data_IF_639568909821
#
_entry.id   IF_639568909821
#
_cell.length_a   1.000
_cell.length_b   1.000
_cell.length_c   1.000
_cell.angle_alpha   90.00
_cell.angle_beta   90.00
_cell.angle_gamma   90.00
#
_symmetry.space_group_name_H-M   'P 1'
#
loop_
_entity.id
_entity.type
_entity.pdbx_description
1 polymer ?
#
# COMPACT_ATOMS: atom_id res chain seq x y z
N UNK A 1 -11.54 -56.58 12.96
CA UNK A 1 -12.53 -55.34 13.30
C UNK A 1 -11.92 -54.57 13.88
N UNK A 2 -11.37 -53.66 14.09
CA UNK A 2 -10.50 -52.68 14.82
C UNK A 2 -11.55 -50.98 14.82
N UNK A 3 -11.53 -50.80 16.07
CA UNK A 3 -11.42 -49.93 16.47
C UNK A 3 -10.97 -49.60 17.94
N UNK A 4 -10.51 -48.18 17.76
CA UNK A 4 -10.52 -47.22 18.54
C UNK A 4 -9.31 -47.01 19.49
N UNK A 5 -8.38 -46.06 19.63
CA UNK A 5 -7.40 -45.34 20.67
C UNK A 5 -6.19 -45.07 19.53
N UNK A 6 -6.05 -44.21 18.83
CA UNK A 6 -4.74 -43.98 18.93
C UNK A 6 -5.04 -42.34 17.93
N UNK A 7 -5.53 -41.34 18.80
CA UNK A 7 -5.76 -39.76 18.22
C UNK A 7 -5.57 -39.03 19.22
N UNK A 8 -4.87 -38.92 20.45
CA UNK A 8 -4.11 -38.07 21.15
C UNK A 8 -3.29 -38.13 21.85
N UNK A 9 -1.79 -37.98 20.87
CA UNK A 9 -0.40 -37.89 21.86
C UNK A 9 0.29 -37.54 21.09
N UNK A 10 0.49 -36.45 20.17
CA UNK A 10 1.66 -35.76 19.80
C UNK A 10 1.32 -34.07 20.27
N UNK A 11 1.48 -33.65 21.27
CA UNK A 11 1.33 -32.36 21.50
C UNK A 11 2.28 -32.64 22.89
N UNK A 12 2.89 -31.37 22.74
CA UNK A 12 4.12 -31.52 24.14
C UNK A 12 5.02 -32.31 24.50
N UNK A 13 6.21 -32.27 23.36
CA UNK A 13 7.09 -33.32 24.12
C UNK A 13 8.36 -31.90 23.92
N UNK A 14 8.87 -31.46 24.77
CA UNK A 14 9.51 -30.64 25.31
C UNK A 14 10.99 -31.20 26.33
N UNK A 15 11.79 -31.66 25.52
CA UNK A 15 13.26 -32.06 26.36
C UNK A 15 14.39 -30.65 26.43
N UNK A 16 14.32 -30.51 27.73
CA UNK A 16 15.17 -29.47 27.79
C UNK A 16 16.58 -29.75 27.58
N UNK A 17 16.77 -29.32 26.81
CA UNK A 17 18.67 -28.72 26.01
C UNK A 17 19.03 -27.80 26.50
N UNK A 18 20.30 -26.95 27.00
CA UNK A 18 20.87 -26.26 26.75
C UNK A 18 20.56 -25.02 26.02
N UNK A 19 20.46 -24.34 26.20
CA UNK A 19 20.40 -22.87 25.67
C UNK A 19 21.43 -22.30 24.84
N UNK A 20 21.47 -22.75 23.65
CA UNK A 20 21.93 -21.82 22.11
C UNK A 20 21.25 -20.86 22.03
N UNK A 21 21.44 -20.18 22.25
CA UNK A 21 21.35 -18.40 21.33
C UNK A 21 21.26 -18.82 20.30
N UNK A 22 20.63 -19.54 19.26
CA UNK A 22 20.97 -19.41 17.70
C UNK A 22 21.53 -17.97 17.50
N UNK A 23 22.36 -18.40 16.55
CA UNK A 23 22.97 -16.94 16.08
C UNK A 23 21.52 -16.54 15.05
N UNK A 24 21.26 -15.38 15.23
CA UNK A 24 20.02 -14.83 13.99
C UNK A 24 20.19 -14.71 12.66
N UNK A 25 21.75 -15.01 12.50
CA UNK A 25 22.25 -15.28 10.95
C UNK A 25 22.57 -16.24 10.27
N UNK A 26 22.15 -17.33 11.36
CA UNK A 26 22.12 -18.69 11.08
C UNK A 26 21.44 -18.94 9.53
N UNK A 27 22.06 -19.50 8.29
CA UNK A 27 20.91 -19.19 7.33
C UNK A 27 20.92 -18.12 6.46
N UNK A 28 21.23 -16.92 6.73
CA UNK A 28 21.63 -15.90 6.02
C UNK A 28 22.69 -15.64 5.46
N UNK A 29 22.81 -16.49 4.11
CA UNK A 29 23.95 -16.59 3.39
C UNK A 29 24.18 -15.04 2.66
N UNK A 30 23.75 -13.99 2.85
CA UNK A 30 23.74 -12.76 1.65
C UNK A 30 23.95 -11.47 3.22
N UNK A 31 24.42 -11.71 4.01
CA UNK A 31 25.00 -11.10 5.34
C UNK A 31 26.04 -10.89 4.71
N UNK A 32 26.35 -9.11 4.09
CA UNK A 32 27.96 -9.41 3.84
C UNK A 32 28.60 -8.60 4.84
N UNK A 33 28.43 -7.81 5.44
CA UNK A 33 28.51 -6.99 6.98
C UNK A 33 27.98 -6.63 8.04
N UNK A 34 28.26 -7.36 9.08
CA UNK A 34 27.45 -7.15 10.46
C UNK A 34 27.45 -5.29 10.55
N UNK A 35 26.54 -4.90 11.26
CA UNK A 35 26.74 -3.45 11.74
C UNK A 35 27.29 -3.05 13.31
N UNK A 36 27.81 -2.88 13.56
CA UNK A 36 28.43 -2.30 15.09
C UNK A 36 27.24 -1.52 15.90
N UNK A 37 26.63 -1.41 17.08
CA UNK A 37 25.45 -0.83 17.86
C UNK A 37 26.38 0.13 18.51
N UNK A 38 26.43 1.30 18.67
CA UNK A 38 26.62 2.86 19.40
C UNK A 38 25.51 2.79 20.38
N UNK A 39 25.85 2.58 21.85
CA UNK A 39 24.75 2.59 22.79
C UNK A 39 24.55 4.13 23.29
N UNK A 40 23.41 4.36 23.25
CA UNK A 40 23.01 5.88 23.53
C UNK A 40 23.07 5.93 25.25
N UNK A 41 23.84 6.57 25.59
CA UNK A 41 23.77 7.27 27.57
C UNK A 41 22.47 8.37 27.43
N UNK A 42 21.36 7.97 27.64
CA UNK A 42 20.66 8.83 28.53
C UNK A 42 19.93 9.85 27.43
N UNK A 43 18.36 9.29 27.09
CA UNK A 43 17.83 10.53 26.20
C UNK A 43 16.58 9.57 25.87
N UNK A 44 15.29 9.84 25.82
CA UNK A 44 13.77 8.99 25.43
C UNK A 44 13.92 9.51 24.44
N UNK A 45 14.44 8.82 23.32
CA UNK A 45 14.00 9.49 21.88
C UNK A 45 13.01 9.58 21.53
N UNK A 46 12.16 11.02 20.90
CA UNK A 46 10.74 11.96 20.86
C UNK A 46 10.79 11.54 19.64
N UNK A 47 9.97 10.51 18.89
CA UNK A 47 9.40 10.45 17.33
C UNK A 47 8.29 11.02 17.24
N UNK A 48 8.47 12.39 16.75
CA UNK A 48 7.47 12.53 16.15
C UNK A 48 6.15 12.23 14.94
N UNK A 49 5.15 11.57 15.58
CA UNK A 49 4.56 10.95 14.48
C UNK A 49 3.08 11.80 14.26
N UNK A 50 3.30 12.87 14.75
CA UNK A 50 1.92 13.62 14.72
C UNK A 50 1.32 13.83 13.52
N UNK A 51 1.72 14.23 12.37
CA UNK A 51 1.46 15.02 10.92
C UNK A 51 1.19 12.93 10.26
N UNK A 52 1.73 11.94 10.19
CA UNK A 52 1.18 10.80 9.69
C UNK A 52 0.09 9.79 10.76
N UNK A 53 0.01 10.58 11.63
CA UNK A 53 -1.44 10.05 12.43
C UNK A 53 -2.84 10.75 12.41
N UNK A 54 -2.11 11.72 11.61
CA UNK A 54 -3.44 12.86 10.95
C UNK A 54 -4.11 11.97 10.19
N UNK A 55 -3.13 11.35 9.38
CA UNK A 55 -3.97 10.76 8.15
C UNK A 55 -4.89 9.63 8.25
N UNK A 56 -4.34 8.83 9.23
CA UNK A 56 -5.36 7.63 9.92
C UNK A 56 -6.42 8.19 10.88
N UNK A 57 -5.91 9.29 11.58
CA UNK A 57 -7.87 10.38 11.81
C UNK A 57 -8.56 10.56 10.80
N UNK A 58 -7.77 10.95 9.65
CA UNK A 58 -8.91 11.16 8.34
C UNK A 58 -9.57 9.96 8.04
N UNK A 59 -8.97 8.96 8.36
CA UNK A 59 -9.35 7.47 7.48
C UNK A 59 -10.35 7.23 8.62
N UNK A 60 -10.80 7.80 10.00
CA UNK A 60 -11.50 6.95 10.99
C UNK A 60 -10.57 6.00 11.24
N UNK A 61 -8.90 5.73 11.28
CA UNK A 61 -8.49 4.93 12.57
C UNK A 61 -7.93 5.31 13.35
N UNK A 62 -7.76 4.45 14.44
CA UNK A 62 -7.25 5.13 15.77
C UNK A 62 -5.47 4.84 15.39
N UNK A 63 -4.96 5.32 16.15
CA UNK A 63 -3.30 5.66 15.22
C UNK A 63 -2.87 4.35 16.58
N UNK A 64 -1.88 3.81 15.98
CA UNK A 64 -1.18 3.03 17.12
C UNK A 64 -1.32 3.09 18.34
N UNK A 65 -1.62 2.40 19.51
CA UNK A 65 -1.94 2.99 20.90
C UNK A 65 -0.34 3.19 21.03
N UNK A 66 -0.18 4.72 21.05
CA UNK A 66 0.92 5.53 21.91
C UNK A 66 1.14 5.21 23.27
N UNK A 67 0.81 4.15 24.09
CA UNK A 67 1.47 3.92 25.36
C UNK A 67 2.60 4.57 25.17
N UNK A 68 3.22 5.89 26.57
CA UNK A 68 3.95 5.86 26.76
C UNK A 68 5.25 4.41 27.29
N UNK A 69 5.57 4.09 25.92
CA UNK A 69 6.36 3.14 26.01
C UNK A 69 7.87 3.34 26.34
N UNK A 70 8.16 3.58 27.88
CA UNK A 70 9.60 3.65 28.72
C UNK A 70 10.10 2.49 27.82
N UNK A 71 11.73 2.67 27.17
CA UNK A 71 12.57 2.32 26.98
C UNK A 71 13.66 2.26 27.81
N UNK A 72 14.75 1.68 28.56
CA UNK A 72 15.46 2.12 29.19
C UNK A 72 16.90 2.18 28.46
N UNK A 73 16.81 1.34 27.76
CA UNK A 73 18.30 1.22 26.64
C UNK A 73 17.83 1.49 25.33
N UNK A 74 19.05 2.04 24.52
CA UNK A 74 18.99 2.87 23.15
C UNK A 74 19.98 2.54 22.31
N UNK A 75 20.17 1.58 21.07
CA UNK A 75 21.46 1.48 20.53
C UNK A 75 20.98 1.76 19.22
N UNK A 76 22.14 2.66 18.41
CA UNK A 76 21.92 2.59 17.01
C UNK A 76 22.85 2.22 16.23
N UNK A 77 22.46 1.97 15.25
CA UNK A 77 23.83 2.07 13.75
C UNK A 77 23.08 2.35 12.63
N UNK A 78 24.16 2.49 11.39
CA UNK A 78 23.84 3.22 10.34
C UNK A 78 24.21 2.59 9.03
N UNK A 79 23.49 2.34 7.82
CA UNK A 79 24.20 1.53 6.83
C UNK A 79 24.10 3.02 5.11
N UNK A 80 24.56 2.55 4.48
CA UNK A 80 24.89 3.59 3.53
C UNK A 80 24.53 2.62 2.31
N UNK A 81 23.50 2.76 1.36
CA UNK A 81 23.01 2.10 0.15
C UNK A 81 23.05 2.84 -1.36
N UNK A 82 24.27 2.43 -2.05
CA UNK A 82 24.24 3.10 -2.79
C UNK A 82 22.96 3.35 -4.08
N UNK A 83 22.49 4.94 -4.40
CA UNK A 83 21.36 5.00 -5.07
C UNK A 83 21.64 4.53 -6.69
N UNK A 84 23.08 3.65 -6.88
CA UNK A 84 23.02 3.09 -8.31
C UNK A 84 22.57 1.93 -8.45
N UNK A 85 22.19 1.08 -7.63
CA UNK A 85 21.91 -0.41 -7.46
C UNK A 85 20.45 -0.65 -8.00
N UNK A 86 20.80 -1.53 -8.96
CA UNK A 86 19.54 -2.08 -9.68
C UNK A 86 18.20 -2.10 -8.42
N UNK A 87 18.73 -2.22 -7.26
CA UNK A 87 17.42 -3.43 -6.11
C UNK A 87 18.20 -2.27 -4.56
N UNK A 88 17.31 -1.85 -4.33
CA UNK A 88 17.24 -1.09 -2.55
C UNK A 88 16.42 -1.85 -1.80
N UNK A 89 16.79 -2.72 -0.84
CA UNK A 89 16.13 -3.34 -0.04
C UNK A 89 16.29 -3.75 1.68
N UNK A 90 14.86 -3.65 2.12
CA UNK A 90 15.16 -3.43 3.66
C UNK A 90 14.22 -4.67 4.20
N UNK A 91 14.72 -5.91 5.20
CA UNK A 91 13.98 -6.84 5.60
C UNK A 91 14.26 -7.07 7.13
N UNK A 92 13.19 -7.59 7.79
CA UNK A 92 13.07 -8.02 8.65
C UNK A 92 12.87 -9.52 9.00
N UNK A 93 13.63 -10.52 10.06
CA UNK A 93 13.47 -11.96 10.70
C UNK A 93 13.74 -11.67 11.83
N UNK A 94 12.92 -12.93 12.11
CA UNK A 94 13.03 -12.89 13.80
C UNK A 94 11.40 -12.43 14.09
N UNK A 95 11.44 -13.26 15.79
CA UNK A 95 9.90 -12.67 16.64
C UNK A 95 10.17 -11.44 17.47
N UNK A 96 11.64 -10.64 17.26
CA UNK A 96 12.03 -9.75 17.92
C UNK A 96 11.87 -8.27 16.86
N UNK A 97 11.86 -8.85 15.45
CA UNK A 97 11.89 -7.34 14.83
C UNK A 97 10.53 -7.46 14.53
N UNK A 98 9.74 -6.42 15.56
CA UNK A 98 9.12 -5.28 15.14
C UNK A 98 9.18 -3.62 15.49
N UNK A 99 8.20 -2.70 14.94
CA UNK A 99 9.07 -1.50 14.98
C UNK A 99 8.02 -0.63 13.65
N UNK A 100 8.70 0.50 13.34
CA UNK A 100 8.52 1.57 12.48
C UNK A 100 9.57 1.57 11.38
N UNK A 101 9.03 1.84 10.33
CA UNK A 101 9.72 2.15 9.13
C UNK A 101 9.89 3.59 8.86
N UNK A 102 10.64 4.58 8.54
CA UNK A 102 10.23 6.16 8.01
C UNK A 102 11.14 6.33 6.57
N UNK A 103 10.34 6.32 5.49
CA UNK A 103 11.14 7.05 4.40
C UNK A 103 10.89 8.19 4.19
N UNK A 104 12.19 9.10 4.22
CA UNK A 104 11.79 10.68 3.87
C UNK A 104 13.31 10.56 2.69
N UNK A 105 13.19 12.01 2.44
CA UNK A 105 14.29 12.59 1.25
C UNK A 105 14.67 13.92 2.08
N UNK A 106 15.07 13.98 3.19
CA UNK A 106 15.81 15.15 3.92
C UNK A 106 17.38 14.94 3.84
N UNK A 107 17.92 14.13 3.09
CA UNK A 107 19.48 13.73 2.70
C UNK A 107 20.06 14.51 2.15
N UNK A 108 21.46 14.51 2.12
CA UNK A 108 22.21 15.66 2.12
C UNK A 108 22.35 15.81 -0.06
N UNK A 109 21.89 16.37 -0.74
CA UNK A 109 21.41 16.51 -1.80
C UNK A 109 22.39 15.99 -2.72
N UNK A 110 23.64 16.31 -2.52
CA UNK A 110 24.61 15.67 -3.03
C UNK A 110 25.16 14.23 -2.90
N UNK A 111 24.37 14.01 -2.03
CA UNK A 111 24.98 12.55 -1.69
C UNK A 111 24.64 11.11 -2.97
N UNK A 112 25.16 10.60 -3.38
CA UNK A 112 25.15 9.01 -4.00
C UNK A 112 24.60 8.12 -3.53
N UNK A 113 24.46 8.08 -2.34
CA UNK A 113 23.63 7.10 -1.23
C UNK A 113 22.98 7.25 -0.45
N UNK A 114 21.69 6.32 -0.26
CA UNK A 114 20.38 6.33 0.85
C UNK A 114 21.36 5.91 1.79
N UNK A 115 20.79 6.85 3.23
CA UNK A 115 21.30 6.20 4.47
C UNK A 115 20.19 5.83 5.20
N UNK A 116 20.63 4.46 5.70
CA UNK A 116 19.24 3.98 6.58
C UNK A 116 20.14 3.65 7.97
N UNK A 117 19.35 4.52 8.77
CA UNK A 117 19.43 4.38 10.67
C UNK A 117 18.70 3.57 10.65
N UNK A 118 19.35 2.55 11.82
CA UNK A 118 18.78 1.49 12.29
C UNK A 118 18.81 2.35 13.95
N UNK A 119 17.40 2.50 15.34
CA UNK A 119 17.55 2.70 16.53
C UNK A 119 16.47 1.06 17.03
N UNK A 120 17.47 0.74 17.97
CA UNK A 120 17.00 -0.62 18.97
C UNK A 120 16.77 0.05 20.24
N UNK A 121 15.21 0.27 20.32
CA UNK A 121 14.90 0.35 21.40
C UNK A 121 14.57 -0.61 22.53
N UNK A 122 15.35 -0.90 23.91
CA UNK A 122 14.66 -2.49 24.46
C UNK A 122 15.34 -1.88 26.26
N UNK A 123 14.58 -2.96 26.87
CA UNK A 123 14.50 -2.64 28.20
C UNK A 123 15.66 -3.70 28.93
N UNK A 124 16.13 -4.62 28.05
CA UNK A 124 17.25 -5.87 28.96
C UNK A 124 18.06 -5.74 28.14
N UNK A 125 19.35 -5.85 28.59
CA UNK A 125 20.58 -5.69 27.53
C UNK A 125 20.79 -6.93 26.77
N UNK A 126 20.46 -8.00 27.22
CA UNK A 126 20.70 -9.32 26.69
C UNK A 126 19.94 -9.24 25.69
N UNK A 127 19.01 -8.75 25.03
CA UNK A 127 18.28 -8.60 23.76
C UNK A 127 19.42 -8.14 22.58
N UNK A 128 19.97 -7.23 23.18
CA UNK A 128 21.00 -6.69 22.32
C UNK A 128 22.01 -7.60 21.52
N UNK A 129 22.50 -8.19 22.10
CA UNK A 129 23.88 -9.33 21.99
C UNK A 129 22.81 -10.16 21.02
N UNK A 130 21.26 -10.34 20.71
CA UNK A 130 20.73 -11.19 19.64
C UNK A 130 20.39 -10.43 18.46
N UNK A 131 20.59 -9.11 18.41
CA UNK A 131 19.89 -7.92 17.66
C UNK A 131 20.64 -7.96 16.76
N UNK A 132 20.82 -8.04 15.57
CA UNK A 132 21.85 -7.94 14.58
C UNK A 132 21.05 -7.18 13.17
N UNK A 133 21.82 -6.50 12.87
CA UNK A 133 21.69 -5.46 11.87
C UNK A 133 22.72 -5.96 10.60
N UNK A 134 22.31 -6.27 9.45
CA UNK A 134 23.19 -6.80 8.37
C UNK A 134 23.33 -5.85 7.10
N UNK A 135 24.40 -5.02 6.78
CA UNK A 135 24.62 -4.69 4.89
C UNK A 135 24.10 -6.03 3.95
N UNK A 136 23.34 -6.32 3.42
CA UNK A 136 22.98 -7.20 2.54
C UNK A 136 23.57 -7.05 1.25
N UNK A 137 24.30 -8.36 0.50
CA UNK A 137 24.24 -7.92 -1.32
C UNK A 137 24.11 -9.25 -1.47
N UNK A 138 23.66 -9.43 -2.23
CA UNK A 138 22.80 -10.37 -3.32
C UNK A 138 23.87 -10.23 -4.41
N UNK A 139 24.42 -10.56 -5.68
CA UNK A 139 25.16 -10.54 -6.78
C UNK A 139 25.46 -9.36 -6.97
N UNK A 140 26.18 -8.70 -8.49
CA UNK A 140 26.21 -7.48 -8.34
C UNK A 140 25.19 -6.80 -8.59
N UNK A 141 24.94 -5.50 -7.89
CA UNK A 141 24.22 -4.20 -7.84
C UNK A 141 22.84 -4.63 -6.94
N UNK A 142 22.83 -4.96 -6.18
CA UNK A 142 21.34 -5.18 -5.05
C UNK A 142 22.05 -5.26 -3.87
N UNK A 143 21.67 -4.20 -2.82
CA UNK A 143 22.08 -3.54 -1.64
C UNK A 143 21.08 -3.94 -0.83
N UNK A 144 21.23 -3.74 0.91
CA UNK A 144 20.14 -3.66 1.25
C UNK A 144 20.44 -3.90 2.99
N UNK A 145 19.50 -3.92 3.38
CA UNK A 145 19.79 -3.90 5.30
C UNK A 145 18.92 -4.65 5.82
N UNK A 146 19.51 -5.91 6.29
CA UNK A 146 18.66 -6.75 7.42
C UNK A 146 18.25 -6.77 8.43
N UNK A 147 17.55 -6.56 9.25
CA UNK A 147 17.22 -7.08 10.57
C UNK A 147 17.29 -8.45 11.43
N UNK A 148 18.08 -8.88 12.06
CA UNK A 148 17.49 -10.16 12.64
C UNK A 148 17.55 -10.50 13.73
N UNK A 149 17.03 -11.39 14.27
CA UNK A 149 16.41 -11.56 15.98
C UNK A 149 16.34 -13.58 16.03
N UNK A 150 16.12 -13.77 16.83
CA UNK A 150 15.90 -14.73 17.14
C UNK A 150 14.80 -15.66 16.61
N UNK A 151 14.38 -16.34 15.68
CA UNK A 151 13.20 -17.16 15.31
C UNK A 151 12.14 -17.96 16.24
N UNK A 152 12.72 -18.44 17.48
CA UNK A 152 12.08 -19.28 18.45
C UNK A 152 12.59 -18.21 19.77
N UNK A 153 11.25 -18.36 20.76
CA UNK A 153 11.24 -17.85 22.18
C UNK A 153 11.17 -19.12 22.88
N UNK A 154 11.60 -19.65 23.70
CA UNK A 154 11.21 -20.24 24.99
C UNK A 154 10.71 -18.25 25.43
N UNK A 155 9.19 -19.00 25.86
CA UNK A 155 8.16 -17.73 26.72
C UNK A 155 8.93 -16.33 26.84
N UNK A 156 8.03 -15.42 25.69
CA UNK A 156 8.73 -13.57 26.46
C UNK A 156 8.23 -13.63 27.65
N UNK A 157 9.93 -13.36 28.78
CA UNK A 157 9.10 -12.59 29.69
C UNK A 157 8.53 -11.16 29.50
N UNK A 158 7.60 -10.61 30.16
CA UNK A 158 7.02 -9.55 29.80
C UNK A 158 8.24 -8.04 29.82
N UNK A 159 9.71 -8.32 30.26
CA UNK A 159 10.69 -7.82 30.86
C UNK A 159 11.80 -7.35 29.34
N UNK A 160 11.02 -8.10 28.61
CA UNK A 160 12.16 -7.90 27.04
C UNK A 160 10.66 -7.32 25.70
N UNK A 161 10.76 -6.11 26.15
CA UNK A 161 10.22 -4.92 25.31
C UNK A 161 11.53 -4.22 24.49
N UNK A 162 11.14 -4.44 23.11
CA UNK A 162 12.02 -4.31 22.57
C UNK A 162 11.50 -3.29 21.25
N UNK A 163 11.54 -2.67 20.26
CA UNK A 163 11.19 -1.49 19.26
C UNK A 163 12.11 -1.00 18.37
N UNK A 164 12.48 -1.40 17.07
CA UNK A 164 12.79 -0.90 15.86
C UNK A 164 12.77 0.13 15.26
N UNK A 165 13.46 1.29 15.31
CA UNK A 165 12.85 2.67 14.76
C UNK A 165 14.03 2.33 13.42
N UNK A 166 13.71 2.45 11.93
CA UNK A 166 14.36 2.27 10.74
C UNK A 166 14.09 3.73 9.96
N UNK A 167 14.99 4.68 10.01
CA UNK A 167 14.90 6.03 9.34
C UNK A 167 15.59 5.77 8.10
N UNK A 168 15.14 5.62 6.58
CA UNK A 168 15.36 5.74 5.43
C UNK A 168 15.50 7.17 4.84
N UNK A 169 16.87 7.50 4.72
CA UNK A 169 16.98 8.90 4.86
C UNK A 169 17.15 9.13 2.94
N UNK A 170 16.73 9.08 1.81
CA UNK A 170 17.05 9.56 0.46
C UNK A 170 17.60 11.22 0.61
N UNK A 171 18.67 11.03 -0.47
CA UNK A 171 18.98 12.70 -0.73
C UNK A 171 18.04 13.33 -0.99
N UNK A 172 18.21 14.59 -0.78
CA UNK A 172 17.21 15.72 -1.15
C UNK A 172 17.10 15.77 -2.50
N UNK A 173 16.01 16.31 -3.24
CA UNK A 173 16.22 16.09 -4.88
C UNK A 173 14.62 17.40 -5.20
N UNK A 174 14.69 17.83 -5.94
CA UNK A 174 13.39 18.93 -6.08
C UNK A 174 12.81 18.47 -7.11
N UNK A 175 11.33 19.04 -7.55
CA UNK A 175 10.21 18.71 -8.34
C UNK A 175 10.63 18.65 -9.76
N UNK A 176 11.49 19.72 -10.37
CA UNK A 176 12.64 19.72 -11.61
C UNK A 176 13.46 18.52 -11.80
N UNK A 177 13.83 17.87 -11.15
CA UNK A 177 14.93 17.14 -11.34
C UNK A 177 15.08 15.99 -9.86
N UNK A 178 13.32 14.62 -10.29
CA UNK A 178 13.58 14.01 -9.06
C UNK A 178 14.60 12.69 -8.95
N UNK A 179 14.79 12.35 -7.91
CA UNK A 179 15.58 11.34 -7.17
C UNK A 179 15.22 9.83 -7.79
N UNK A 180 15.56 9.44 -8.87
CA UNK A 180 15.53 8.47 -9.82
C UNK A 180 15.92 6.82 -8.88
N UNK A 181 14.84 6.22 -8.59
CA UNK A 181 15.40 4.99 -7.72
C UNK A 181 14.34 3.63 -8.44
N UNK A 182 15.59 2.70 -9.11
CA UNK A 182 15.15 1.60 -10.06
C UNK A 182 14.34 0.57 -9.06
N UNK A 183 14.24 0.12 -8.05
CA UNK A 183 13.92 -0.59 -7.45
C UNK A 183 13.88 -0.62 -5.90
N UNK A 184 13.09 -0.24 -5.24
CA UNK A 184 12.89 -0.22 -3.67
C UNK A 184 11.61 -1.35 -3.29
N UNK A 185 12.35 -1.93 -2.49
CA UNK A 185 11.82 -3.34 -2.43
C UNK A 185 11.59 -3.44 -0.07
N UNK A 186 10.67 -3.53 0.79
CA UNK A 186 10.46 -3.98 2.16
C UNK A 186 9.87 -5.14 2.22
N UNK A 187 10.28 -5.90 3.19
CA UNK A 187 9.93 -6.86 3.60
C UNK A 187 10.11 -7.05 5.37
N UNK A 188 9.42 -6.81 5.75
CA UNK A 188 9.06 -6.24 7.16
C UNK A 188 7.76 -6.91 8.34
N UNK A 189 7.72 -7.84 7.71
CA UNK A 189 6.29 -8.13 8.90
C UNK A 189 5.33 -7.70 9.67
N UNK A 190 6.17 -7.03 11.13
CA UNK A 190 5.37 -6.58 12.10
C UNK A 190 6.11 -4.76 12.33
N UNK A 191 6.30 -4.76 10.89
CA UNK A 191 6.59 -3.50 10.97
C UNK A 191 5.56 -2.15 10.26
N UNK A 192 5.16 -1.18 10.96
CA UNK A 192 4.42 0.05 10.53
C UNK A 192 5.24 0.67 9.13
N UNK A 193 4.87 0.83 8.19
CA UNK A 193 5.78 1.93 7.05
C UNK A 193 5.06 3.27 7.21
N UNK A 194 5.86 4.42 6.94
CA UNK A 194 5.57 6.04 7.12
C UNK A 194 5.95 6.44 6.00
N UNK A 195 5.52 6.84 5.17
CA UNK A 195 6.26 7.46 3.93
C UNK A 195 5.86 9.11 3.89
N UNK A 196 7.13 9.48 3.51
CA UNK A 196 6.88 11.26 4.24
C UNK A 196 6.42 11.76 2.43
N UNK A 197 6.27 12.98 2.00
CA UNK A 197 5.82 13.44 1.18
C UNK A 197 7.20 13.56 -0.10
N UNK A 198 6.72 12.37 -0.75
CA UNK A 198 8.28 11.58 -2.05
C UNK A 198 7.58 11.70 -3.11
N UNK A 199 6.32 11.73 -3.29
CA UNK A 199 5.43 12.14 -4.67
C UNK A 199 5.98 13.42 -5.86
N UNK A 200 6.84 14.48 -5.46
CA UNK A 200 7.62 15.22 -6.12
C UNK A 200 8.83 15.40 -6.18
N UNK A 201 9.55 14.07 -5.29
CA UNK A 201 11.12 14.59 -5.08
C UNK A 201 11.74 13.55 -5.58
N UNK A 202 10.96 11.89 -5.62
CA UNK A 202 11.50 10.52 -5.77
C UNK A 202 10.49 9.61 -6.79
N UNK A 203 10.83 9.65 -7.79
CA UNK A 203 10.25 8.49 -8.96
C UNK A 203 10.94 7.62 -8.99
N UNK A 204 9.83 6.39 -7.98
CA UNK A 204 10.25 4.93 -7.78
C UNK A 204 9.73 4.21 -9.53
N UNK A 205 11.03 3.82 -9.68
CA UNK A 205 10.23 2.88 -11.40
C UNK A 205 9.71 1.60 -10.28
N UNK A 206 9.85 0.95 -9.71
CA UNK A 206 9.06 -0.04 -8.47
C UNK A 206 9.36 -0.05 -7.41
N UNK A 207 8.19 0.18 -6.89
CA UNK A 207 7.99 0.10 -5.43
C UNK A 207 7.51 -0.92 -5.01
N UNK A 208 7.80 -1.68 -4.10
CA UNK A 208 7.13 -2.94 -3.30
C UNK A 208 7.55 -2.63 -2.01
N UNK A 209 6.01 -2.59 -1.16
CA UNK A 209 6.40 -2.57 0.77
C UNK A 209 5.14 -3.92 0.92
N UNK A 210 6.27 -4.62 1.60
CA UNK A 210 5.37 -5.28 2.16
C UNK A 210 6.01 -5.78 4.06
N UNK A 211 4.47 -5.89 4.50
CA UNK A 211 4.31 -6.03 5.83
C UNK A 211 3.10 -7.24 6.44
N UNK A 212 3.03 -7.54 7.38
CA UNK A 212 1.70 -8.68 7.93
C UNK A 212 0.84 -7.92 8.85
N UNK A 213 1.23 -7.29 9.61
CA UNK A 213 0.27 -6.96 10.62
C UNK A 213 0.60 -4.87 11.07
N UNK A 214 1.82 -4.33 10.74
CA UNK A 214 1.71 -2.66 10.49
C UNK A 214 0.79 -2.28 9.67
N UNK A 215 -0.11 -1.28 9.63
CA UNK A 215 -0.36 -0.02 8.65
C UNK A 215 0.68 0.40 7.56
N UNK A 216 0.33 0.25 6.42
CA UNK A 216 1.13 1.84 5.04
C UNK A 216 0.40 2.61 5.35
N UNK A 217 1.42 3.74 5.62
CA UNK A 217 0.79 5.47 5.52
C UNK A 217 1.28 6.41 4.79
N UNK A 218 0.80 6.64 3.73
CA UNK A 218 1.68 7.62 2.87
C UNK A 218 1.05 8.74 2.73
N UNK A 219 1.84 9.81 2.58
CA UNK A 219 1.72 10.98 2.95
C UNK A 219 1.41 11.39 1.41
N UNK A 220 2.39 11.29 0.22
CA UNK A 220 2.25 10.92 -1.39
C UNK A 220 3.47 10.86 -1.56
N UNK A 221 3.18 9.46 -2.33
CA UNK A 221 4.36 8.54 -3.34
C UNK A 221 4.18 8.57 -4.64
N UNK A 222 5.38 8.61 -5.40
CA UNK A 222 5.30 8.34 -6.87
C UNK A 222 5.84 6.79 -7.31
N UNK A 223 5.48 5.67 -8.19
CA UNK A 223 5.49 4.80 -8.41
C UNK A 223 5.43 4.45 -9.89
N UNK A 224 5.99 4.35 -10.79
CA UNK A 224 6.02 3.38 -11.93
C UNK A 224 5.25 2.16 -11.90
N UNK A 225 5.43 1.23 -11.21
CA UNK A 225 4.97 0.09 -10.61
C UNK A 225 5.09 0.30 -9.13
N UNK A 226 4.20 0.29 -8.63
CA UNK A 226 3.74 0.06 -6.87
C UNK A 226 2.80 -1.20 -6.42
N UNK A 227 3.61 -1.86 -5.38
CA UNK A 227 2.94 -3.12 -4.88
C UNK A 227 3.21 -2.65 -3.73
N UNK A 228 2.16 -2.43 -3.00
CA UNK A 228 2.14 -2.22 -1.16
C UNK A 228 0.91 -3.22 -0.88
N UNK A 229 1.65 -4.19 0.11
CA UNK A 229 0.60 -5.46 0.73
C UNK A 229 1.04 -5.25 2.52
N UNK A 230 -0.26 -5.68 2.77
CA UNK A 230 -0.10 -5.61 4.31
C UNK A 230 -1.30 -7.15 4.73
N UNK A 231 -1.36 -7.53 5.68
CA UNK A 231 -2.80 -8.93 5.71
C UNK A 231 -3.88 -7.93 6.84
N UNK A 232 -3.42 -7.54 7.85
CA UNK A 232 -3.77 -7.14 8.81
C UNK A 232 -4.21 -5.52 9.20
N UNK A 233 -3.15 -4.90 8.55
CA UNK A 233 -3.45 -3.51 8.85
C UNK A 233 -3.65 -2.43 7.57
N UNK A 234 -4.22 -1.43 7.76
CA UNK A 234 -5.01 -0.56 6.89
C UNK A 234 -3.29 -0.10 5.91
N UNK A 235 -3.81 0.35 5.09
CA UNK A 235 -3.57 1.28 3.70
C UNK A 235 -3.94 2.46 3.66
N UNK A 236 -3.14 3.43 3.86
CA UNK A 236 -3.57 5.11 3.86
C UNK A 236 -2.76 5.64 3.12
N UNK A 237 -3.36 6.86 2.26
CA UNK A 237 -2.58 7.83 1.39
C UNK A 237 -2.81 8.17 0.31
N UNK A 238 -2.14 8.85 -0.05
CA UNK A 238 -1.28 9.48 -1.58
C UNK A 238 -0.98 8.40 -2.56
N UNK A 239 -1.57 8.02 -3.53
CA UNK A 239 -0.79 7.38 -4.17
C UNK A 239 -0.77 7.46 -6.01
N UNK A 240 0.70 7.70 -6.73
CA UNK A 240 0.46 8.16 -7.67
C UNK A 240 1.17 7.08 -8.66
N UNK A 241 0.86 6.62 -9.93
CA UNK A 241 1.16 5.53 -10.90
C UNK A 241 1.15 5.98 -12.22
N UNK A 242 1.97 5.29 -12.89
CA UNK A 242 1.84 5.72 -14.65
C UNK A 242 2.06 4.47 -15.19
N UNK A 243 2.31 2.76 -14.81
CA UNK A 243 2.07 2.26 -15.31
C UNK A 243 0.93 1.06 -14.69
N UNK A 244 1.34 1.06 -13.08
CA UNK A 244 0.86 -0.30 -12.28
C UNK A 244 0.80 0.07 -10.83
N UNK A 245 -0.19 -0.11 -10.10
CA UNK A 245 -0.90 0.29 -8.57
C UNK A 245 -1.52 -1.21 -8.33
N UNK A 246 -1.02 -1.79 -7.11
CA UNK A 246 -1.63 -2.72 -6.29
C UNK A 246 -1.78 -2.60 -4.71
N UNK A 247 -2.70 -2.30 -4.32
CA UNK A 247 -2.93 -1.86 -2.67
C UNK A 247 -3.92 -3.41 -2.13
N UNK A 248 -3.53 -3.41 -1.55
CA UNK A 248 -3.59 -5.02 -1.15
C UNK A 248 -3.60 -5.79 0.79
N UNK A 249 -4.57 -5.78 0.94
CA UNK A 249 -4.94 -5.79 2.67
C UNK A 249 -6.19 -7.18 2.25
N UNK A 250 -6.09 -8.20 3.69
CA UNK A 250 -6.89 -8.88 3.96
C UNK A 250 -7.94 -8.43 5.28
N UNK A 251 -7.53 -7.67 6.12
CA UNK A 251 -8.65 -7.03 7.02
C UNK A 251 -8.23 -6.06 7.53
N UNK A 252 -7.13 -5.06 6.55
CA UNK A 252 -7.16 -3.74 6.78
C UNK A 252 -8.29 -2.82 5.66
N UNK A 253 -8.68 -1.62 6.10
CA UNK A 253 -9.15 -0.30 4.99
C UNK A 253 -8.52 0.12 4.60
N UNK A 254 -8.86 0.16 3.11
CA UNK A 254 -7.96 1.20 2.53
C UNK A 254 -8.74 2.13 1.97
N UNK A 255 -7.92 3.12 2.47
CA UNK A 255 -8.28 4.99 2.28
C UNK A 255 -7.26 5.04 1.73
N UNK A 256 -7.48 5.32 0.06
CA UNK A 256 -6.50 6.27 -0.90
C UNK A 256 -6.95 6.79 -1.74
N UNK A 257 -6.10 8.19 -1.62
CA UNK A 257 -6.28 8.79 -3.41
C UNK A 257 -5.27 8.55 -4.23
N UNK A 258 -5.83 8.13 -5.68
CA UNK A 258 -4.95 7.71 -6.20
C UNK A 258 -4.91 8.49 -7.61
N UNK A 259 -4.11 8.90 -8.15
CA UNK A 259 -3.68 9.45 -9.12
C UNK A 259 -2.89 8.16 -10.55
N UNK A 260 -3.49 8.33 -11.43
CA UNK A 260 -3.44 7.35 -12.55
C UNK A 260 -2.94 8.52 -13.82
N UNK A 261 -1.92 8.22 -14.22
CA UNK A 261 -1.27 8.84 -14.96
C UNK A 261 -1.35 8.31 -16.61
N UNK A 262 -1.74 8.12 -17.65
CA UNK A 262 -1.74 7.42 -19.01
C UNK A 262 -0.98 8.09 -20.26
N UNK A 263 -0.29 8.03 -20.84
CA UNK A 263 0.19 8.73 -21.75
C UNK A 263 -0.61 8.23 -23.61
N UNK A 264 0.34 8.33 -24.86
CA UNK A 264 -0.42 8.15 -25.98
C UNK A 264 0.02 6.49 -26.32
N UNK A 265 0.65 6.02 -25.15
CA UNK A 265 1.24 4.58 -25.51
C UNK A 265 -0.05 3.75 -25.29
N UNK A 266 -0.44 2.39 -26.01
CA UNK A 266 -1.65 1.48 -26.10
C UNK A 266 -1.45 1.03 -24.87
N UNK A 267 -0.80 1.17 -23.77
CA UNK A 267 -1.06 0.75 -22.66
C UNK A 267 -1.69 1.33 -21.35
N UNK A 268 -2.41 0.26 -20.91
CA UNK A 268 -3.75 1.12 -19.80
C UNK A 268 -2.56 0.93 -18.68
N UNK A 269 -2.93 2.36 -18.14
CA UNK A 269 -2.57 2.29 -16.51
C UNK A 269 -3.50 1.61 -15.65
N UNK A 270 -3.00 0.73 -14.77
CA UNK A 270 -3.63 -0.05 -14.07
C UNK A 270 -3.68 -0.18 -12.46
N UNK A 271 -4.51 0.08 -11.55
CA UNK A 271 -4.97 -0.30 -10.51
C UNK A 271 -5.95 -1.64 -9.81
N UNK A 272 -5.61 -2.10 -9.42
CA UNK A 272 -5.90 -2.85 -8.36
C UNK A 272 -6.25 -2.49 -6.74
N UNK A 273 -7.55 -2.67 -6.20
CA UNK A 273 -7.65 -2.51 -4.67
C UNK A 273 -7.96 -3.59 -4.06
N UNK A 274 -7.42 -4.05 -3.03
CA UNK A 274 -8.12 -5.46 -3.21
C UNK A 274 -7.80 -5.57 -1.34
N UNK A 275 -8.87 -5.65 -1.07
CA UNK A 275 -9.36 -6.58 0.73
C UNK A 275 -10.23 -7.46 1.15
N UNK A 276 -10.17 -8.42 2.04
CA UNK A 276 -11.46 -9.39 1.98
C UNK A 276 -12.91 -8.76 3.11
N UNK A 277 -12.05 -7.94 4.26
CA UNK A 277 -13.01 -8.34 5.23
C UNK A 277 -13.30 -6.78 5.43
N UNK A 278 -12.49 -5.53 4.79
CA UNK A 278 -12.83 -4.10 5.48
C UNK A 278 -13.36 -3.32 4.57
N UNK A 279 -13.60 -1.87 4.67
CA UNK A 279 -14.04 -1.36 3.77
C UNK A 279 -12.92 -0.60 2.45
N UNK A 280 -13.58 -0.54 1.32
CA UNK A 280 -12.13 0.26 0.18
C UNK A 280 -13.17 1.76 0.26
N UNK A 281 -12.21 2.91 0.40
CA UNK A 281 -12.96 4.21 0.44
C UNK A 281 -11.61 4.73 -0.87
N UNK A 282 -12.08 5.23 -2.21
CA UNK A 282 -10.98 5.82 -3.02
C UNK A 282 -11.47 6.86 -4.13
N UNK A 283 -10.91 7.98 -4.22
CA UNK A 283 -10.52 8.98 -4.89
C UNK A 283 -9.70 9.01 -5.85
N UNK A 284 -10.05 8.59 -7.69
CA UNK A 284 -9.69 8.08 -8.51
C UNK A 284 -9.56 9.28 -9.24
N UNK A 285 -8.08 9.95 -9.63
CA UNK A 285 -8.44 10.79 -10.46
C UNK A 285 -6.96 10.54 -11.26
N UNK A 286 -7.79 10.60 -13.02
CA UNK A 286 -7.45 10.08 -13.83
C UNK A 286 -6.53 11.15 -14.76
N UNK A 287 -5.48 10.93 -15.36
CA UNK A 287 -4.52 12.39 -15.98
C UNK A 287 -4.45 11.71 -16.84
N UNK A 288 -4.47 12.30 -18.09
CA UNK A 288 -3.57 12.04 -19.43
C UNK A 288 -2.27 13.19 -19.04
N UNK A 289 -1.11 12.21 -20.30
CA UNK A 289 0.03 13.34 -20.38
C UNK A 289 0.62 13.28 -22.07
N UNK A 290 -0.62 12.95 -22.70
CA UNK A 290 -0.60 13.72 -24.07
C UNK A 290 -0.32 15.33 -23.86
N UNK A 291 -0.15 15.60 -24.76
CA UNK A 291 0.45 16.66 -25.57
C UNK A 291 -1.10 17.97 -25.41
N UNK A 292 -1.90 17.29 -25.70
CA UNK A 292 -3.74 18.23 -25.49
C UNK A 292 -4.22 17.91 -24.38
N UNK A 293 -3.67 17.05 -23.63
CA UNK A 293 -4.09 16.39 -21.81
C UNK A 293 -5.44 16.08 -22.27
N UNK A 294 -6.16 15.13 -23.36
CA UNK A 294 -7.26 14.19 -23.71
C UNK A 294 -6.73 12.74 -23.94
N UNK A 295 -7.66 11.75 -23.80
CA UNK A 295 -7.45 10.64 -23.86
C UNK A 295 -6.65 9.66 -22.49
N UNK A 296 -5.88 8.69 -23.31
CA UNK A 296 -5.27 7.94 -21.61
C UNK A 296 -6.46 6.70 -21.53
N UNK A 297 -5.92 5.18 -21.32
CA UNK A 297 -6.25 3.98 -20.79
C UNK A 297 -6.11 3.67 -19.71
N UNK A 298 -7.32 3.60 -19.18
CA UNK A 298 -7.28 2.73 -17.61
C UNK A 298 -7.81 1.91 -17.37
N UNK A 299 -7.35 1.15 -16.52
CA UNK A 299 -7.96 -0.66 -15.80
C UNK A 299 -8.08 -0.42 -14.41
N UNK A 300 -9.37 -0.05 -13.38
CA UNK A 300 -9.22 -0.25 -12.32
C UNK A 300 -10.42 -1.16 -11.75
N UNK A 301 -9.79 -2.13 -10.73
CA UNK A 301 -10.15 -3.45 -10.45
C UNK A 301 -10.39 -3.17 -8.70
N UNK A 302 -11.85 -3.20 -8.40
CA UNK A 302 -12.40 -3.17 -7.07
C UNK A 302 -12.33 -3.80 -6.04
N UNK A 303 -12.05 -4.76 -5.12
CA UNK A 303 -12.56 -5.91 -5.03
C UNK A 303 -12.53 -6.26 -3.56
N UNK A 304 -13.51 -6.47 -2.91
CA UNK A 304 -13.43 -6.63 -1.43
C UNK A 304 -14.93 -7.87 -1.22
N UNK A 305 -14.84 -8.49 0.14
CA UNK A 305 -15.82 -9.73 0.12
C UNK A 305 -17.15 -9.40 1.15
N UNK A 306 -16.98 -8.58 2.25
CA UNK A 306 -17.43 -8.40 3.54
C UNK A 306 -17.33 -6.67 3.75
N UNK A 307 -16.90 -5.88 3.11
CA UNK A 307 -16.65 -4.43 3.65
C UNK A 307 -17.33 -3.53 2.48
N UNK A 308 -17.93 -2.38 2.13
CA UNK A 308 -18.65 -1.71 1.46
C UNK A 308 -17.37 -1.07 0.67
N UNK A 309 -17.98 -0.61 -0.55
CA UNK A 309 -16.90 -0.01 -1.48
C UNK A 309 -17.41 1.05 -2.12
N UNK A 310 -16.78 2.12 -1.94
CA UNK A 310 -17.12 3.57 -2.15
C UNK A 310 -16.00 4.00 -3.35
N UNK A 311 -16.32 4.31 -4.36
CA UNK A 311 -14.86 4.87 -5.34
C UNK A 311 -15.53 6.08 -5.97
N UNK A 312 -14.90 6.98 -6.08
CA UNK A 312 -15.40 8.25 -7.05
C UNK A 312 -14.24 8.38 -7.92
N UNK A 313 -14.70 9.15 -9.14
CA UNK A 313 -14.02 9.85 -9.84
C UNK A 313 -13.80 10.86 -9.98
N UNK A 314 -13.03 12.38 -9.34
CA UNK A 314 -13.25 13.61 -9.10
C UNK A 314 -12.79 14.20 -10.40
N UNK A 315 -11.96 13.63 -10.50
CA UNK A 315 -11.36 14.14 -12.90
C UNK A 315 -11.14 13.20 -13.28
N UNK A 316 -11.30 13.18 -15.13
CA UNK A 316 -10.96 12.64 -16.01
C UNK A 316 -10.67 13.54 -17.29
N UNK A 317 -9.88 13.03 -17.52
CA UNK A 317 -9.27 13.54 -18.78
C UNK A 317 -10.63 13.13 -20.24
N UNK A 318 -10.64 14.10 -21.11
CA UNK A 318 -12.08 14.30 -21.91
C UNK A 318 -11.53 12.72 -22.94
N UNK A 319 -11.89 12.20 -23.53
CA UNK A 319 -11.84 10.90 -24.41
C UNK A 319 -11.29 10.28 -23.94
N UNK A 320 -11.31 9.99 -22.50
CA UNK A 320 -10.79 9.15 -21.90
C UNK A 320 -10.97 7.59 -22.10
N UNK A 321 -10.26 6.23 -21.89
CA UNK A 321 -11.03 5.06 -21.85
C UNK A 321 -10.63 4.37 -20.33
N UNK A 322 -12.03 4.07 -20.02
CA UNK A 322 -11.91 3.89 -18.29
C UNK A 322 -12.99 2.05 -18.47
N UNK A 323 -11.83 1.14 -17.84
CA UNK A 323 -12.22 -0.06 -17.62
C UNK A 323 -12.36 -0.37 -16.74
N UNK A 324 -13.62 -0.19 -15.55
CA UNK A 324 -13.98 -0.26 -14.36
C UNK A 324 -14.42 -1.37 -14.13
N UNK A 325 -14.37 -2.30 -12.82
CA UNK A 325 -14.92 -3.42 -12.48
C UNK A 325 -14.89 -2.86 -10.75
N UNK A 326 -16.10 -3.06 -9.64
CA UNK A 326 -15.99 -2.87 -8.47
C UNK A 326 -16.90 -4.14 -8.51
N UNK A 327 -16.40 -5.08 -7.37
CA UNK A 327 -16.91 -6.30 -6.59
C UNK A 327 -17.20 -6.24 -5.44
N UNK A 328 -18.32 -6.42 -4.52
CA UNK A 328 -18.07 -7.16 -3.23
C UNK A 328 -19.40 -8.39 -3.08
N UNK A 329 -19.37 -9.08 -1.85
CA UNK A 329 -20.37 -10.30 -1.68
C UNK A 329 -21.48 -9.36 -0.59
N UNK A 330 -21.11 -9.50 0.17
CA UNK A 330 -21.82 -9.17 1.16
C UNK A 330 -22.26 -7.50 1.77
N UNK A 331 -21.81 -6.94 0.99
CA UNK A 331 -21.67 -5.47 1.14
C UNK A 331 -21.89 -4.62 0.31
N UNK A 332 -22.50 -2.92 0.33
CA UNK A 332 -23.00 -1.87 -0.62
C UNK A 332 -21.81 -1.55 -1.72
N UNK A 333 -22.00 -1.15 -2.88
CA UNK A 333 -20.74 -0.97 -3.86
C UNK A 333 -21.56 0.30 -4.18
N UNK A 334 -20.63 1.19 -4.34
CA UNK A 334 -21.16 2.63 -4.49
C UNK A 334 -20.16 3.26 -5.71
N UNK A 335 -20.65 3.64 -6.95
CA UNK A 335 -19.66 4.55 -7.48
C UNK A 335 -19.67 6.00 -8.17
N UNK A 336 -19.23 7.01 -8.43
CA UNK A 336 -19.20 8.02 -9.06
C UNK A 336 -18.28 7.98 -9.77
N UNK A 337 -19.03 8.35 -10.80
CA UNK A 337 -18.09 8.79 -12.32
C UNK A 337 -18.02 9.85 -12.50
N UNK A 338 -16.64 10.49 -13.14
CA UNK A 338 -16.95 11.72 -13.60
C UNK A 338 -17.79 11.92 -14.75
N UNK A 339 -17.79 13.41 -15.44
CA UNK A 339 -18.74 13.69 -16.15
C UNK A 339 -18.64 13.42 -17.54
N UNK A 340 -16.87 13.11 -17.79
CA UNK A 340 -16.43 13.21 -19.22
C UNK A 340 -16.59 11.85 -19.47
N UNK A 341 -16.52 10.80 -18.84
CA UNK A 341 -17.13 9.46 -18.89
C UNK A 341 -18.51 9.41 -19.83
N UNK A 342 -18.21 8.69 -20.95
CA UNK A 342 -18.60 7.48 -21.69
C UNK A 342 -18.38 6.30 -22.29
N UNK A 343 -19.78 5.59 -22.34
CA UNK A 343 -19.30 4.05 -22.39
C UNK A 343 -20.39 3.59 -21.72
N UNK A 344 -20.54 2.01 -21.98
CA UNK A 344 -21.45 1.01 -21.12
C UNK A 344 -21.30 0.92 -19.88
N UNK A 345 -22.68 0.51 -19.57
CA UNK A 345 -22.38 0.29 -17.51
C UNK A 345 -22.92 -1.18 -17.05
N UNK A 346 -23.05 -1.81 -16.33
CA UNK A 346 -23.74 -3.20 -16.07
C UNK A 346 -23.64 -2.96 -14.57
N UNK A 347 -24.92 -3.19 -13.62
CA UNK A 347 -25.00 -3.08 -12.41
C UNK A 347 -25.69 -4.63 -12.41
N UNK A 348 -24.88 -5.38 -11.24
CA UNK A 348 -25.81 -6.58 -10.88
C UNK A 348 -25.85 -6.94 -9.25
N UNK A 349 -27.07 -6.73 -8.59
CA UNK A 349 -26.86 -7.84 -7.36
C UNK A 349 -28.10 -8.76 -7.35
N UNK A 350 -28.11 -9.22 -6.04
CA UNK A 350 -29.03 -10.44 -6.47
C UNK A 350 -30.67 -9.62 -6.22
N UNK A 351 -31.97 -10.55 -6.61
CA UNK A 351 -33.46 -9.93 -6.57
C UNK A 351 -34.03 -9.29 -5.88
N UNK A 352 -33.43 -9.17 -4.46
CA UNK A 352 -33.89 -8.94 -3.74
C UNK A 352 -33.42 -7.77 -2.90
N UNK A 353 -32.19 -6.82 -3.29
CA UNK A 353 -31.45 -5.68 -3.32
C UNK A 353 -31.66 -4.64 -4.80
N UNK A 354 -31.99 -3.58 -3.97
CA UNK A 354 -31.89 -2.69 -4.80
C UNK A 354 -30.68 -2.66 -6.40
N UNK A 355 -30.47 -2.03 -7.25
CA UNK A 355 -30.29 -1.33 -7.67
C UNK A 355 -30.48 -0.05 -8.18
N UNK A 356 -29.63 1.00 -8.31
CA UNK A 356 -30.10 2.51 -8.75
C UNK A 356 -28.94 2.78 -9.52
N UNK A 357 -29.53 3.68 -10.56
CA UNK A 357 -28.44 5.00 -11.26
C UNK A 357 -28.97 6.03 -10.80
N UNK A 358 -28.45 6.96 -10.42
CA UNK A 358 -28.94 8.66 -10.27
C UNK A 358 -27.35 9.21 -11.91
N UNK A 359 -28.09 10.26 -12.53
CA UNK A 359 -27.54 10.73 -13.50
C UNK A 359 -28.46 12.27 -13.38
N UNK A 360 -27.45 13.60 -13.59
CA UNK A 360 -28.07 14.70 -13.79
C UNK A 360 -27.49 15.54 -15.44
N UNK A 361 -28.94 15.51 -15.82
CA UNK A 361 -29.44 16.10 -17.47
C UNK A 361 -28.93 17.60 -17.40
N UNK A 362 -28.43 18.27 -16.32
CA UNK A 362 -28.17 20.01 -16.29
C UNK A 362 -26.36 20.26 -16.65
N UNK A 363 -25.77 19.09 -16.81
CA UNK A 363 -24.62 19.00 -16.66
C UNK A 363 -23.71 19.40 -18.63
N UNK A 364 -23.01 20.55 -18.12
CA UNK A 364 -22.42 21.38 -19.41
C UNK A 364 -21.43 20.45 -20.02
N UNK A 365 -21.34 20.28 -21.57
CA UNK A 365 -20.84 19.75 -22.53
C UNK A 365 -19.12 20.04 -21.97
N UNK A 366 -17.85 18.83 -21.12
CA UNK A 366 -16.86 18.82 -20.86
C UNK A 366 -15.77 19.64 -21.97
N UNK A 367 -16.00 19.07 -22.90
CA UNK A 367 -14.99 19.57 -24.39
C UNK A 367 -16.06 20.96 -25.04
N UNK A 368 -17.02 21.73 -24.63
CA UNK A 368 -17.28 22.53 -24.51
C UNK A 368 -18.02 22.90 -26.32
N UNK A 369 -18.43 21.60 -26.90
CA UNK A 369 -18.78 21.42 -28.51
C UNK A 369 -20.07 21.23 -28.47
N UNK A 370 -20.95 21.55 -27.25
CA UNK A 370 -22.85 21.93 -27.35
C UNK A 370 -23.46 20.66 -27.11
N UNK A 371 -22.15 19.35 -26.86
CA UNK A 371 -23.15 18.17 -26.90
C UNK A 371 -24.38 18.12 -25.75
N UNK A 372 -25.14 17.17 -26.23
CA UNK A 372 -26.06 17.26 -25.11
C UNK A 372 -25.74 15.32 -24.74
N UNK A 373 -25.49 15.43 -23.12
CA UNK A 373 -25.56 14.24 -22.54
C UNK A 373 -26.74 13.44 -22.53
N UNK A 374 -26.77 11.79 -23.41
CA UNK A 374 -27.40 10.45 -23.30
C UNK A 374 -27.59 9.97 -22.78
N UNK A 375 -28.07 9.41 -21.58
CA UNK A 375 -28.19 8.38 -20.23
C UNK A 375 -29.21 7.04 -20.88
N UNK A 376 -29.72 6.48 -21.86
CA UNK A 376 -29.76 5.18 -21.91
C UNK A 376 -29.71 4.21 -20.72
N UNK A 377 -31.15 3.47 -20.12
CA UNK A 377 -31.21 3.36 -18.85
C UNK A 377 -32.00 1.85 -19.08
N UNK A 378 -31.91 0.66 -18.95
CA UNK A 378 -32.27 -0.94 -19.29
C UNK A 378 -32.66 -1.32 -17.97
N UNK A 379 -33.37 -1.47 -17.04
CA UNK A 379 -34.26 -2.89 -16.07
C UNK A 379 -34.59 -4.60 -16.95
N UNK A 380 -33.20 -4.22 -16.99
CA UNK A 380 -33.14 -6.21 -17.68
C UNK A 380 -34.00 -7.14 -16.75
N UNK A 381 -33.79 -7.08 -15.54
CA UNK A 381 -34.61 -8.24 -14.39
C UNK A 381 -34.03 -7.53 -13.17
N UNK A 382 -34.87 -7.95 -11.96
CA UNK A 382 -34.49 -7.78 -10.62
C UNK A 382 -33.09 -7.62 -10.51
N UNK A 383 -32.70 -6.28 -9.65
CA UNK A 383 -31.45 -6.28 -9.31
C UNK A 383 -30.21 -6.19 -10.65
N UNK A 384 -30.56 -6.24 -11.69
CA UNK A 384 -29.96 -6.00 -13.01
C UNK A 384 -30.28 -5.02 -14.00
N UNK A 385 -29.50 -4.18 -13.95
CA UNK A 385 -29.29 -2.52 -14.76
C UNK A 385 -28.27 -2.76 -15.74
N UNK A 386 -28.64 -2.36 -16.93
CA UNK A 386 -27.70 -2.27 -18.27
C UNK A 386 -27.80 -0.88 -18.81
N UNK A 387 -27.19 0.09 -19.75
CA UNK A 387 -27.20 1.16 -19.66
C UNK A 387 -25.80 1.82 -20.63
N UNK A 388 -26.28 2.90 -21.12
CA UNK A 388 -25.26 3.63 -21.97
C UNK A 388 -25.04 5.23 -21.52
N UNK A 389 -24.22 5.82 -21.69
CA UNK A 389 -23.59 7.07 -21.51
C UNK A 389 -23.06 7.96 -22.52
N UNK A 390 -23.53 8.60 -23.39
CA UNK A 390 -22.50 9.24 -24.91
C UNK A 390 -23.03 10.61 -24.64
N UNK A 391 -22.24 11.85 -24.98
CA UNK A 391 -22.33 12.88 -25.69
C UNK A 391 -22.58 13.01 -27.41
N UNK A 392 -24.09 13.70 -27.43
CA UNK A 392 -24.56 13.57 -28.74
C UNK A 392 -24.10 15.05 -29.29
N UNK A 393 -24.03 15.44 -30.65
CA UNK A 393 -23.82 14.01 -31.58
C UNK A 393 -22.09 13.53 -31.12
N UNK A 394 -22.38 12.35 -31.03
CA UNK A 394 -21.06 11.26 -30.79
C UNK A 394 -19.95 11.00 -31.90
N UNK A 395 -19.20 10.88 -31.82
CA UNK A 395 -18.19 10.49 -32.83
C UNK A 395 -17.62 9.09 -32.13
N UNK A 396 -17.39 8.48 -33.46
CA UNK A 396 -17.74 6.76 -33.15
C UNK A 396 -15.81 6.46 -32.80
N UNK A 397 -16.25 6.98 -31.11
CA UNK A 397 -14.75 6.07 -30.42
C UNK A 397 -15.08 4.78 -29.60
N UNK A 398 -13.90 4.65 -29.02
CA UNK A 398 -13.94 2.99 -28.21
C UNK A 398 -14.47 3.44 -26.87
N UNK A 399 -15.79 3.23 -26.79
CA UNK A 399 -16.14 3.63 -25.52
C UNK A 399 -15.96 2.62 -24.11
N UNK A 400 -15.79 3.25 -23.18
CA UNK A 400 -15.57 2.33 -21.65
C UNK A 400 -16.52 1.83 -20.98
N UNK A 401 -16.17 0.50 -20.47
CA UNK A 401 -16.88 -0.14 -19.47
C UNK A 401 -16.87 0.19 -17.94
N UNK A 402 -18.01 -0.59 -17.60
CA UNK A 402 -18.27 -0.47 -16.37
C UNK A 402 -19.18 -1.46 -15.83
N UNK A 403 -18.67 -1.84 -14.68
CA UNK A 403 -18.96 -3.07 -14.19
C UNK A 403 -18.79 -3.13 -12.38
N UNK A 404 -20.14 -3.12 -12.31
CA UNK A 404 -20.05 -3.24 -10.54
C UNK A 404 -21.14 -4.42 -10.05
N UNK A 405 -20.70 -4.68 -9.01
CA UNK A 405 -21.52 -6.26 -9.00
C UNK A 405 -21.37 -6.11 -7.07
N UNK A 406 -22.52 -6.94 -6.25
CA UNK A 406 -22.64 -7.63 -5.12
C UNK A 406 -23.31 -8.88 -5.16
N UNK A 407 -23.25 -9.48 -4.39
CA UNK A 407 -24.37 -10.65 -4.26
C UNK A 407 -25.62 -10.08 -3.00
N UNK A 408 -25.30 -9.74 -1.90
CA UNK A 408 -26.22 -9.54 -0.79
C UNK A 408 -26.58 -8.53 -0.30
N UNK A 409 -26.54 -6.74 -1.21
CA UNK A 409 -26.50 -5.71 -0.77
C UNK A 409 -27.05 -5.09 -1.93
N UNK A 410 -26.97 -3.83 -1.98
CA UNK A 410 -27.59 -2.50 -2.47
C UNK A 410 -26.19 -1.95 -3.59
N UNK A 411 -26.29 -2.02 -5.07
CA UNK A 411 -25.53 -0.91 -6.02
C UNK A 411 -26.05 0.23 -6.35
N UNK A 412 -25.18 1.11 -6.43
CA UNK A 412 -25.45 2.62 -6.52
C UNK A 412 -24.43 2.66 -7.69
N UNK A 413 -24.82 3.50 -8.90
CA UNK A 413 -24.15 4.18 -9.50
C UNK A 413 -24.50 5.79 -10.13
N UNK A 414 -23.41 6.81 -9.97
CA UNK A 414 -23.66 8.04 -10.25
C UNK A 414 -22.91 8.47 -11.49
N UNK A 415 -23.76 9.30 -12.41
CA UNK A 415 -23.11 9.42 -13.28
C UNK A 415 -23.17 11.09 -13.60
#
# INVERSE_FOLDING_TARGET
MHASHAMQRRIFGYDYAEDALLDPLEGVNDCVRIAEWDILNGGHPHFPHHDLDSLLGAAQIAPPDHHHESFTHAARTSLELPLSSDLLYILSRGVLSHGVIQINDHGDSDSDVAVVGVTFLYNSPSVLDVAKVCALGHGEGKHGVGIFTPMHRSHPKHEHRTRFVVDVTLPSSSSSSPLVIKRFETDMPIFTHYIHDLENTVDFHSLKLRTSNGPIVARSVFAQEGFIQTSNGPIVGNFSSSDSLVLRTSNGVIHANVTLSSGDSHQETKLDLKTSNSPITSNITLVSTTEDGTGGAFKVNTKTSNGPLVIGYPSAPIDSHLDFEARSSNSPVRATLHETYEGDFFLRSSAWFPTSVEHDDSIEDPAGKDRKRQVDIHKVSRGVIEGSVKWVPSEEKQAGTVRISTSNSPVQLTL
#
